data_IF_470504454550
#
_entry.id   IF_470504454550
#
_cell.length_a   1.000
_cell.length_b   1.000
_cell.length_c   1.000
_cell.angle_alpha   90.00
_cell.angle_beta   90.00
_cell.angle_gamma   90.00
#
_symmetry.space_group_name_H-M   'P 1'
#
loop_
_entity.id
_entity.type
_entity.pdbx_description
1 polymer ?
#
# COMPACT_ATOMS: atom_id res chain seq x y z
N UNK A 1 55.53 4.94 5.51
CA UNK A 1 56.54 6.01 5.80
C UNK A 1 54.60 6.63 6.62
N UNK A 2 54.89 7.56 7.51
CA UNK A 2 53.75 8.05 7.92
C UNK A 2 52.80 8.96 7.26
N UNK A 3 53.59 9.10 6.54
CA UNK A 3 53.06 10.39 5.12
C UNK A 3 51.74 9.20 4.18
N UNK A 4 52.32 7.93 4.13
CA UNK A 4 51.27 6.91 3.37
C UNK A 4 50.15 6.82 4.49
N UNK A 5 50.17 6.78 5.44
CA UNK A 5 49.41 6.75 6.13
C UNK A 5 48.31 7.37 6.39
N UNK A 6 48.84 8.82 6.47
CA UNK A 6 47.68 10.03 6.20
C UNK A 6 47.05 10.22 4.89
N UNK A 7 47.79 10.26 3.41
CA UNK A 7 47.51 9.83 2.57
C UNK A 7 46.35 8.80 2.57
N UNK A 8 46.20 8.05 2.99
CA UNK A 8 45.36 6.47 2.86
C UNK A 8 44.14 6.54 3.98
N UNK A 9 44.11 7.49 5.19
CA UNK A 9 43.35 7.73 6.07
C UNK A 9 42.23 8.78 5.21
N UNK A 10 43.33 9.51 4.60
CA UNK A 10 42.25 10.58 4.20
C UNK A 10 41.25 10.15 3.03
N UNK A 11 42.26 9.66 2.02
CA UNK A 11 41.27 8.72 0.79
C UNK A 11 40.14 7.72 1.38
N UNK A 12 40.24 7.13 2.59
CA UNK A 12 39.46 6.07 3.24
C UNK A 12 38.37 6.85 3.90
N UNK A 13 38.79 7.97 4.29
CA UNK A 13 37.75 8.61 5.39
C UNK A 13 36.54 9.62 3.91
N UNK A 14 37.36 10.09 2.84
CA UNK A 14 36.36 10.69 1.80
C UNK A 14 35.28 9.38 1.70
N UNK A 15 35.70 7.66 1.21
CA UNK A 15 35.09 7.20 0.63
C UNK A 15 34.06 6.71 2.12
N UNK A 16 34.54 6.71 2.85
CA UNK A 16 33.68 6.10 3.91
C UNK A 16 31.81 7.02 4.09
N UNK A 17 32.35 8.49 4.06
CA UNK A 17 31.44 9.49 3.89
C UNK A 17 30.66 8.89 2.93
N UNK A 18 31.40 8.81 1.61
CA UNK A 18 30.51 8.68 0.41
C UNK A 18 29.98 7.26 0.00
N UNK A 19 30.16 6.40 0.85
CA UNK A 19 29.56 5.22 0.82
C UNK A 19 28.61 5.09 1.91
N UNK A 20 28.39 6.02 3.64
CA UNK A 20 27.58 5.73 4.17
C UNK A 20 26.13 6.67 3.44
N UNK A 21 26.83 7.79 2.73
CA UNK A 21 25.76 8.41 2.21
C UNK A 21 24.99 8.10 0.87
N UNK A 22 25.26 7.40 0.60
CA UNK A 22 25.03 6.37 -1.44
C UNK A 22 23.55 6.53 -1.13
N UNK A 23 22.60 6.66 -1.63
CA UNK A 23 21.01 6.89 -2.40
C UNK A 23 20.75 6.15 -3.64
N UNK A 24 19.97 5.54 -3.80
CA UNK A 24 19.32 5.32 -5.25
C UNK A 24 19.48 6.08 -6.12
N UNK A 25 19.62 7.50 -5.61
CA UNK A 25 19.65 8.52 -6.70
C UNK A 25 20.99 9.16 -6.97
N UNK A 26 22.05 8.78 -6.31
CA UNK A 26 23.22 9.46 -6.30
C UNK A 26 24.21 8.69 -6.41
N UNK A 27 23.85 7.63 -7.22
CA UNK A 27 25.27 6.91 -7.40
C UNK A 27 26.90 7.69 -8.23
N UNK A 28 26.15 7.92 -9.48
CA UNK A 28 27.41 8.68 -10.64
C UNK A 28 27.89 10.08 -9.70
N UNK A 29 27.28 10.37 -9.30
CA UNK A 29 27.88 11.72 -7.97
C UNK A 29 28.79 11.28 -6.72
N UNK A 30 28.25 10.08 -6.14
CA UNK A 30 29.22 9.55 -5.77
C UNK A 30 30.17 8.68 -6.13
N UNK A 31 30.26 8.43 -7.07
CA UNK A 31 31.36 7.85 -8.01
C UNK A 31 32.37 8.93 -8.25
N UNK A 32 32.21 9.99 -8.59
CA UNK A 32 32.80 11.27 -9.14
C UNK A 32 33.65 11.50 -7.92
N UNK A 33 33.25 11.85 -6.95
CA UNK A 33 33.74 12.14 -5.49
C UNK A 33 34.76 11.68 -5.59
N UNK A 34 34.37 10.13 -5.41
CA UNK A 34 35.42 9.31 -4.95
C UNK A 34 36.91 9.63 -5.97
N UNK A 35 36.38 9.36 -7.09
CA UNK A 35 37.25 9.59 -8.07
C UNK A 35 38.71 10.52 -8.09
N UNK A 36 37.65 11.68 -7.83
CA UNK A 36 38.36 13.12 -7.40
C UNK A 36 39.14 13.11 -6.75
N UNK A 37 38.96 12.53 -5.02
CA UNK A 37 39.47 12.50 -3.85
C UNK A 37 40.46 11.34 -4.06
N UNK A 38 40.54 10.19 -5.21
CA UNK A 38 41.74 9.66 -5.59
C UNK A 38 42.71 10.43 -6.60
N UNK A 39 42.42 11.54 -7.51
CA UNK A 39 43.04 11.81 -8.12
C UNK A 39 43.58 13.31 -7.23
N UNK A 40 43.14 13.87 -6.28
CA UNK A 40 43.58 14.58 -5.52
C UNK A 40 44.92 13.99 -4.57
N UNK A 41 44.42 13.38 -3.97
CA UNK A 41 45.72 12.47 -3.26
C UNK A 41 46.73 11.68 -3.78
N UNK A 42 46.63 11.44 -5.23
CA UNK A 42 47.45 11.13 -6.12
C UNK A 42 48.87 12.32 -6.36
N UNK A 43 47.84 13.52 -6.88
CA UNK A 43 48.51 14.43 -7.25
C UNK A 43 49.32 15.33 -5.94
N UNK A 44 48.47 14.84 -4.65
CA UNK A 44 49.44 15.54 -3.31
C UNK A 44 50.55 14.18 -3.07
N UNK A 45 50.64 13.41 -3.56
CA UNK A 45 51.66 12.01 -3.36
C UNK A 45 52.71 12.27 -4.10
N UNK A 46 52.60 12.58 -5.32
CA UNK A 46 53.19 12.78 -6.61
C UNK A 46 55.20 12.92 -6.23
N UNK A 47 55.48 14.21 -4.88
CA UNK A 47 56.35 14.10 -4.40
C UNK A 47 57.50 13.16 -4.00
N UNK A 48 56.19 12.06 -3.11
CA UNK A 48 56.76 11.21 -2.23
C UNK A 48 56.52 10.04 -3.32
N UNK A 49 56.58 9.88 -4.45
CA UNK A 49 56.14 8.72 -4.63
C UNK A 49 55.25 7.47 -4.28
N UNK A 50 53.59 8.30 -3.68
CA UNK A 50 53.21 7.74 -3.05
C UNK A 50 51.51 7.68 -3.60
N UNK A 51 51.24 6.93 -4.23
CA UNK A 51 49.68 7.07 -4.99
C UNK A 51 48.47 5.64 -4.55
N UNK A 52 47.45 6.17 -4.92
CA UNK A 52 46.24 4.97 -4.10
C UNK A 52 46.20 3.87 -5.33
N UNK A 53 46.65 2.73 -4.98
CA UNK A 53 46.87 1.72 -5.92
C UNK A 53 45.42 1.19 -6.37
N UNK A 54 45.56 1.20 -7.94
CA UNK A 54 44.07 0.61 -8.89
C UNK A 54 43.72 -0.46 -8.18
N UNK A 55 43.60 -1.63 -7.36
CA UNK A 55 43.48 -2.51 -6.99
C UNK A 55 42.51 -1.71 -5.96
N UNK A 56 43.31 -1.00 -4.98
CA UNK A 56 42.22 -0.44 -3.87
C UNK A 56 41.45 0.18 -4.20
N UNK A 57 41.54 1.22 -5.29
CA UNK A 57 40.60 2.28 -5.72
C UNK A 57 39.23 1.26 -6.23
N UNK A 58 39.48 0.06 -7.05
CA UNK A 58 38.23 -0.88 -7.61
C UNK A 58 37.66 -1.38 -6.41
N UNK A 59 38.31 -1.65 -5.47
CA UNK A 59 37.60 -2.44 -4.20
C UNK A 59 37.17 -1.25 -3.59
N UNK A 60 37.22 0.04 -3.61
CA UNK A 60 36.33 0.83 -2.82
C UNK A 60 35.30 1.61 -3.64
N UNK A 61 34.97 1.65 -4.44
CA UNK A 61 33.92 1.36 -5.86
C UNK A 61 32.87 -0.03 -5.70
N UNK A 62 33.61 -0.89 -5.96
CA UNK A 62 32.74 -1.79 -5.17
C UNK A 62 31.66 -1.88 -4.47
N UNK A 63 32.45 -1.63 -3.38
CA UNK A 63 31.90 -1.07 -1.58
C UNK A 63 31.09 -0.20 -2.01
N UNK A 64 31.02 1.02 -2.90
CA UNK A 64 29.67 2.03 -3.18
C UNK A 64 29.21 1.08 -4.15
N UNK A 65 28.96 0.16 -4.99
CA UNK A 65 27.83 -0.19 -5.59
C UNK A 65 27.65 -1.33 -4.82
N UNK A 66 27.99 -1.65 -3.55
CA UNK A 66 27.27 -2.90 -2.69
C UNK A 66 26.45 -1.94 -1.44
N UNK A 67 26.68 -0.94 -1.61
CA UNK A 67 26.29 -0.10 -0.61
C UNK A 67 24.58 0.58 -1.92
N UNK A 68 25.20 0.76 -2.76
CA UNK A 68 24.04 1.41 -3.78
C UNK A 68 22.88 0.22 -3.52
N UNK A 69 23.12 -0.75 -4.23
CA UNK A 69 21.91 -1.67 -4.43
C UNK A 69 21.75 -2.14 -2.93
N UNK A 70 22.01 -2.33 -1.85
CA UNK A 70 21.47 -2.21 -0.41
C UNK A 70 20.69 -1.34 -0.65
N UNK A 71 20.71 0.26 -0.78
CA UNK A 71 19.96 1.40 -0.71
C UNK A 71 18.68 1.15 -1.95
N UNK A 72 19.50 0.99 -2.96
CA UNK A 72 18.08 0.72 -3.94
C UNK A 72 16.90 -0.55 -3.88
N UNK A 73 17.87 -1.91 -2.85
CA UNK A 73 16.68 -2.79 -2.35
C UNK A 73 15.62 -2.35 -1.19
N UNK A 74 15.90 -1.40 -0.22
CA UNK A 74 15.46 -0.86 0.56
C UNK A 74 14.91 0.42 0.21
N UNK A 75 15.10 0.75 -1.06
CA UNK A 75 13.60 1.47 -0.96
C UNK A 75 12.66 0.61 -1.84
N UNK A 76 12.88 -0.05 -2.86
CA UNK A 76 12.02 -0.67 -2.95
C UNK A 76 10.50 -1.80 -2.13
N UNK A 77 11.42 -2.39 -1.01
CA UNK A 77 10.75 -2.91 0.11
C UNK A 77 10.04 -1.69 0.65
N UNK A 78 10.45 -0.40 0.70
CA UNK A 78 9.65 0.42 1.30
C UNK A 78 8.10 0.68 0.81
N UNK A 79 8.52 0.88 -0.86
CA UNK A 79 7.48 1.10 -1.89
C UNK A 79 6.69 -0.05 -1.70
N UNK A 80 7.20 -1.15 -1.95
CA UNK A 80 6.04 -2.38 -1.89
C UNK A 80 5.49 -2.22 -0.53
N UNK A 81 5.98 -2.16 0.53
CA UNK A 81 5.04 -2.02 2.11
C UNK A 81 4.08 -1.09 1.92
N UNK A 82 4.22 0.14 1.26
CA UNK A 82 3.27 1.43 0.98
C UNK A 82 2.26 0.84 0.17
N UNK A 83 2.36 0.44 -1.27
CA UNK A 83 1.39 -0.37 -1.72
C UNK A 83 0.55 -1.31 -1.30
N UNK A 84 1.43 -2.15 -0.51
CA UNK A 84 0.17 -3.20 0.46
C UNK A 84 -0.87 -2.70 1.63
N UNK A 85 0.10 -1.76 2.03
CA UNK A 85 -0.76 -0.55 2.96
C UNK A 85 -1.93 0.20 2.86
N UNK A 86 -2.02 1.00 1.30
CA UNK A 86 -2.87 1.44 0.34
C UNK A 86 -4.03 0.55 0.27
N UNK A 87 -3.53 -0.40 -0.71
CA UNK A 87 -4.57 -1.64 -0.43
C UNK A 87 -5.29 -2.41 0.43
N UNK A 88 -4.51 -2.53 1.68
CA UNK A 88 -5.11 -2.88 3.03
C UNK A 88 -5.96 -1.87 3.48
N UNK A 89 -6.06 -0.73 3.23
CA UNK A 89 -7.25 0.57 3.74
C UNK A 89 -7.85 0.42 2.42
N UNK A 90 -8.13 0.46 1.43
CA UNK A 90 -8.84 0.59 0.49
C UNK A 90 -9.80 -0.64 1.01
N UNK A 91 -9.25 -2.17 1.28
CA UNK A 91 -10.80 -2.86 1.43
C UNK A 91 -10.90 -3.10 2.79
N UNK A 92 -10.35 -2.91 3.57
CA UNK A 92 -10.87 -2.18 5.10
C UNK A 92 -12.28 -1.23 5.04
N UNK A 93 -11.96 -0.31 4.17
CA UNK A 93 -13.12 1.04 3.92
C UNK A 93 -14.14 0.04 3.10
N UNK A 94 -13.71 -0.65 1.85
CA UNK A 94 -15.13 -1.35 1.16
C UNK A 94 -15.62 -2.10 1.55
N UNK A 95 -14.86 -3.10 2.52
CA UNK A 95 -15.72 -4.10 3.83
C UNK A 95 -16.54 -3.21 4.84
N UNK A 96 -16.15 -2.10 4.87
CA UNK A 96 -16.98 -1.28 6.44
C UNK A 96 -18.15 -0.82 5.54
N UNK A 97 -18.24 -0.31 4.39
CA UNK A 97 -19.44 0.10 3.48
C UNK A 97 -20.14 -0.51 3.26
N UNK A 98 -19.91 -2.17 3.23
CA UNK A 98 -20.81 -2.75 3.16
C UNK A 98 -21.26 -3.61 3.75
N UNK A 99 -20.33 -3.40 5.33
CA UNK A 99 -21.20 -3.88 6.26
C UNK A 99 -22.39 -2.58 6.51
N UNK A 100 -21.55 -1.53 6.45
CA UNK A 100 -23.23 -0.67 6.52
C UNK A 100 -24.14 -0.63 6.12
N UNK A 101 -23.87 -0.72 4.83
CA UNK A 101 -24.85 -0.99 3.56
C UNK A 101 -26.12 -2.35 3.96
N UNK A 102 -25.32 -3.23 4.56
CA UNK A 102 -26.14 -4.87 5.21
C UNK A 102 -26.96 -4.06 6.42
N UNK A 103 -26.54 -3.18 7.31
CA UNK A 103 -27.07 -3.27 8.39
C UNK A 103 -28.22 -1.87 8.41
N UNK A 104 -28.28 -1.34 7.07
CA UNK A 104 -29.39 -0.83 6.74
C UNK A 104 -30.84 -1.18 6.24
N UNK A 105 -30.29 -2.09 4.98
CA UNK A 105 -31.25 -3.20 4.66
C UNK A 105 -31.87 -4.20 5.39
N UNK A 106 -30.87 -4.71 6.51
CA UNK A 106 -31.53 -5.31 7.41
C UNK A 106 -32.31 -5.07 8.62
N UNK A 107 -32.56 -3.65 8.76
CA UNK A 107 -32.90 -2.58 9.65
C UNK A 107 -34.52 -2.69 8.53
N UNK A 108 -34.29 -1.89 7.37
CA UNK A 108 -35.24 -1.57 6.00
C UNK A 108 -36.43 -3.06 5.96
N UNK A 109 -35.95 -4.11 6.05
CA UNK A 109 -36.41 -5.75 5.34
C UNK A 109 -37.42 -5.52 7.04
N UNK A 110 -36.65 -5.72 8.44
CA UNK A 110 -37.14 -5.63 9.85
C UNK A 110 -38.62 -4.84 9.32
N UNK A 111 -38.29 -3.38 9.43
CA UNK A 111 -39.29 -2.78 9.04
C UNK A 111 -40.53 -2.90 8.18
N UNK A 112 -40.11 -3.29 7.03
CA UNK A 112 -41.27 -3.73 6.19
C UNK A 112 -41.85 -4.93 7.03
N UNK A 113 -41.12 -6.08 7.19
CA UNK A 113 -41.84 -7.64 7.55
C UNK A 113 -42.47 -7.35 8.93
N UNK A 114 -42.06 -6.34 10.15
CA UNK A 114 -43.36 -5.89 11.05
C UNK A 114 -45.06 -5.43 10.30
N UNK A 115 -44.08 -4.30 9.79
CA UNK A 115 -45.42 -3.78 8.52
C UNK A 115 -46.12 -4.55 8.12
N UNK A 116 -46.09 -5.73 7.75
CA UNK A 116 -46.37 -6.95 6.91
C UNK A 116 -47.59 -7.47 7.80
N UNK A 117 -46.70 -7.77 8.87
CA UNK A 117 -47.44 -8.84 10.46
C UNK A 117 -48.78 -7.54 11.02
N UNK A 118 -48.69 -6.33 10.49
CA UNK A 118 -49.48 -5.66 10.93
C UNK A 118 -50.53 -5.78 10.36
N UNK A 119 -50.56 -5.23 8.85
CA UNK A 119 -51.63 -5.61 7.59
C UNK A 119 -51.84 -6.97 7.58
N UNK A 120 -51.05 -7.89 7.93
CA UNK A 120 -52.03 -9.49 8.20
C UNK A 120 -52.70 -8.98 9.12
N UNK A 121 -52.67 -8.93 10.08
CA UNK A 121 -53.76 -9.06 11.53
C UNK A 121 -54.54 -8.19 11.33
N UNK A 122 -54.82 -7.21 10.35
CA UNK A 122 -55.64 -6.06 10.07
C UNK A 122 -56.71 -6.81 9.00
N UNK A 123 -56.07 -7.60 7.89
CA UNK A 123 -56.65 -8.32 7.37
C UNK A 123 -57.72 -9.32 7.43
N UNK A 124 -57.21 -10.22 8.73
CA UNK A 124 -57.97 -11.23 9.46
C UNK A 124 -59.31 -10.51 9.73
N UNK A 125 -59.10 -9.07 10.59
CA UNK A 125 -60.22 -8.58 11.18
C UNK A 125 -60.89 -7.60 10.93
N UNK A 126 -60.57 -7.38 8.97
CA UNK A 126 -61.12 -6.59 8.11
C UNK A 126 -62.59 -6.69 7.67
N UNK A 127 -63.66 -6.07 7.26
CA UNK A 127 -64.79 -6.33 6.59
C UNK A 127 -64.29 -6.54 5.33
N UNK A 128 -65.33 -7.09 4.58
CA UNK A 128 -65.48 -7.53 3.37
C UNK A 128 -64.93 -6.06 2.41
N UNK A 129 -65.84 -5.33 2.83
CA UNK A 129 -65.63 -3.74 2.07
C UNK A 129 -64.18 -3.04 2.00
N UNK A 130 -63.33 -3.13 3.28
CA UNK A 130 -62.45 -2.64 3.40
C UNK A 130 -60.92 -3.41 3.58
N UNK A 131 -61.39 -4.99 2.93
CA UNK A 131 -60.05 -5.65 2.46
C UNK A 131 -59.37 -5.46 1.12
N UNK A 132 -60.20 -5.13 0.08
CA UNK A 132 -59.17 -4.58 -1.13
C UNK A 132 -58.24 -3.74 -1.06
N UNK A 133 -58.67 -2.62 -0.23
CA UNK A 133 -57.59 -1.22 0.01
C UNK A 133 -56.61 -2.38 0.89
N UNK A 134 -56.89 -2.96 1.75
CA UNK A 134 -55.95 -3.76 2.80
C UNK A 134 -54.80 -4.60 2.03
N UNK A 135 -55.62 -5.25 1.04
CA UNK A 135 -54.94 -6.65 -0.08
C UNK A 135 -53.62 -5.30 -0.87
N UNK A 136 -54.31 -4.27 -1.15
CA UNK A 136 -53.17 -3.37 -2.58
C UNK A 136 -52.10 -2.71 -1.21
N UNK A 137 -52.52 -2.36 -0.21
CA UNK A 137 -51.20 -1.76 0.47
C UNK A 137 -50.31 -2.82 0.92
N UNK A 138 -51.10 -4.62 1.18
CA UNK A 138 -49.80 -5.52 1.66
C UNK A 138 -49.04 -5.89 0.31
N UNK A 139 -49.62 -5.47 -0.82
CA UNK A 139 -48.74 -6.23 -2.06
C UNK A 139 -47.59 -5.02 -2.42
N UNK A 140 -47.81 -3.80 -1.72
CA UNK A 140 -46.75 -2.47 -2.26
C UNK A 140 -46.16 -2.93 -0.91
N UNK A 141 -46.23 -3.35 0.68
CA UNK A 141 -45.13 -3.95 0.94
C UNK A 141 -44.41 -5.27 0.52
N UNK A 142 -45.07 -5.92 -0.18
CA UNK A 142 -44.53 -7.30 -0.38
C UNK A 142 -43.66 -7.30 -1.35
N UNK A 143 -43.67 -5.83 -2.30
CA UNK A 143 -42.95 -5.54 -3.55
C UNK A 143 -41.76 -5.14 -3.50
N UNK A 144 -41.94 -4.30 -1.99
CA UNK A 144 -40.36 -3.07 -1.03
C UNK A 144 -39.49 -4.59 -0.49
N UNK A 145 -40.18 -5.26 -0.21
CA UNK A 145 -39.66 -6.42 0.20
C UNK A 145 -38.69 -7.02 -0.71
N UNK A 146 -39.23 -7.81 -2.03
CA UNK A 146 -38.88 -8.28 -3.15
C UNK A 146 -37.53 -7.03 -3.64
N UNK A 147 -37.48 -6.09 -3.71
CA UNK A 147 -36.35 -5.03 -4.18
C UNK A 147 -35.41 -4.95 -2.84
N UNK A 148 -35.53 -5.21 -1.44
CA UNK A 148 -34.87 -5.43 -0.29
C UNK A 148 -34.48 -6.65 -1.31
N UNK A 149 -34.67 -7.40 -1.03
CA UNK A 149 -33.65 -9.20 -1.17
C UNK A 149 -33.40 -9.21 -2.64
N UNK A 150 -33.21 -8.22 -3.77
CA UNK A 150 -32.50 -8.28 -4.95
C UNK A 150 -31.36 -7.04 -4.42
N UNK A 151 -31.69 -5.76 -3.66
CA UNK A 151 -30.16 -5.13 -3.08
C UNK A 151 -29.42 -6.04 -2.25
N UNK A 152 -30.27 -6.78 -1.34
CA UNK A 152 -28.86 -7.86 -0.58
C UNK A 152 -28.06 -9.18 -1.33
N UNK A 153 -28.77 -9.59 -2.44
CA UNK A 153 -28.10 -10.18 -3.41
C UNK A 153 -27.05 -9.73 -4.35
N UNK A 154 -27.43 -8.66 -4.43
CA UNK A 154 -25.77 -7.41 -5.16
C UNK A 154 -24.99 -7.26 -4.02
N UNK A 155 -25.39 -6.66 -3.05
CA UNK A 155 -24.87 -6.95 -1.53
C UNK A 155 -23.46 -7.88 -1.79
N UNK A 156 -24.54 -9.05 -1.32
CA UNK A 156 -23.51 -10.17 -1.14
C UNK A 156 -22.85 -10.69 -2.50
N UNK A 157 -22.98 -10.24 -3.69
CA UNK A 157 -22.13 -10.15 -4.55
C UNK A 157 -21.31 -9.65 -4.97
N UNK A 158 -20.93 -8.11 -4.37
CA UNK A 158 -20.10 -7.20 -4.36
C UNK A 158 -19.30 -7.89 -3.21
N UNK A 159 -19.47 -8.41 -2.73
CA UNK A 159 -18.40 -8.89 -1.03
C UNK A 159 -17.76 -10.12 -1.54
N UNK A 160 -18.28 -11.09 -2.24
CA UNK A 160 -18.13 -12.49 -2.86
C UNK A 160 -16.57 -12.15 -3.94
N UNK A 161 -17.20 -10.84 -4.47
CA UNK A 161 -15.97 -10.59 -5.45
C UNK A 161 -14.97 -9.82 -5.39
N UNK A 162 -15.05 -9.26 -4.05
CA UNK A 162 -14.46 -8.73 -3.18
C UNK A 162 -12.89 -9.37 -3.26
N UNK A 163 -13.08 -11.08 -2.35
CA UNK A 163 -12.65 -11.56 -1.99
C UNK A 163 -11.71 -12.51 -3.61
N UNK A 164 -12.45 -12.44 -4.34
CA UNK A 164 -11.85 -13.22 -5.52
C UNK A 164 -10.96 -12.53 -6.46
N UNK A 165 -11.00 -11.35 -5.71
CA UNK A 165 -9.49 -10.23 -6.46
C UNK A 165 -7.93 -10.79 -6.07
N UNK A 166 -7.97 -12.13 -5.21
CA UNK A 166 -6.89 -12.76 -4.98
C UNK A 166 -6.29 -14.17 -5.42
N UNK A 167 -6.15 -13.54 -6.84
CA UNK A 167 -5.85 -14.73 -8.03
C UNK A 167 -4.88 -13.77 -9.17
N UNK A 168 -3.71 -13.98 -8.67
CA UNK A 168 -2.76 -13.81 -9.38
C UNK A 168 -1.34 -12.60 -7.86
#
# INVERSE_FOLDING_TARGET
SDMQKLLLRAFNSECDDVIEHVKYSNIDASEKRITASRDAISKLGTIMEVSIQPKYYRLKIEELHLAFEYAQKKQQEKEEQKEVRARMREEAKLAKEIEEERKKLEKEQQHYQNALQRINAQLEAASDADRAAIEEKKAELVAQLDKIDKEFADVDYREANQRAGYVY
#
